data_IF_356952431167
#
_entry.id   IF_356952431167
#
_cell.length_a   1.000
_cell.length_b   1.000
_cell.length_c   1.000
_cell.angle_alpha   90.00
_cell.angle_beta   90.00
_cell.angle_gamma   90.00
#
_symmetry.space_group_name_H-M   'P 1'
#
loop_
_entity.id
_entity.type
_entity.pdbx_description
1 polymer ?
#
# COMPACT_ATOMS: atom_id res chain seq x y z
N UNK A 1 -3.78 -5.81 5.46
CA UNK A 1 -3.77 -5.41 6.99
C UNK A 1 -3.28 -4.69 7.03
N UNK A 2 -3.32 -2.97 7.21
CA UNK A 2 -2.74 -2.25 7.58
C UNK A 2 -1.53 -1.82 8.17
N UNK A 3 -0.43 -1.76 8.51
CA UNK A 3 0.81 -1.59 9.36
C UNK A 3 0.32 -0.84 10.31
N UNK A 4 -0.59 0.12 10.01
CA UNK A 4 -1.11 1.13 11.02
C UNK A 4 -2.21 0.23 12.18
N UNK A 5 -2.59 -0.61 11.83
CA UNK A 5 -3.58 -1.26 12.62
C UNK A 5 -2.97 -2.43 13.36
N UNK A 6 -1.58 -1.96 13.74
CA UNK A 6 -1.27 -2.86 14.94
C UNK A 6 -1.69 -2.91 16.62
N UNK A 7 -2.62 -3.70 16.84
CA UNK A 7 -3.17 -3.70 17.83
C UNK A 7 -2.31 -4.79 19.25
N UNK A 8 -2.25 -4.00 20.43
CA UNK A 8 -1.66 -5.14 21.24
C UNK A 8 -2.73 -5.41 22.33
N UNK A 9 -3.52 -7.18 22.55
CA UNK A 9 -3.99 -7.61 23.40
C UNK A 9 -4.14 -6.72 25.20
N UNK A 10 -5.24 -5.89 25.08
CA UNK A 10 -5.01 -5.52 26.48
C UNK A 10 -6.36 -6.14 27.67
N UNK A 11 -5.26 -6.65 28.29
CA UNK A 11 -5.72 -7.73 29.72
C UNK A 11 -6.44 -7.02 30.68
N UNK A 12 -6.46 -5.97 31.09
CA UNK A 12 -6.72 -5.08 31.56
C UNK A 12 -8.30 -4.77 31.44
N UNK A 13 -8.34 -4.39 30.09
CA UNK A 13 -9.70 -3.95 29.34
C UNK A 13 -10.94 -4.56 29.50
N UNK A 14 -12.43 -3.69 29.97
CA UNK A 14 -13.70 -4.51 29.73
C UNK A 14 -14.02 -5.47 28.73
N UNK A 15 -14.29 -6.43 28.64
CA UNK A 15 -14.89 -7.30 28.09
C UNK A 15 -16.06 -6.93 26.70
N UNK A 16 -15.67 -5.69 26.06
CA UNK A 16 -16.44 -5.12 24.77
C UNK A 16 -15.31 -4.75 23.79
N UNK A 17 -15.51 -5.00 22.57
CA UNK A 17 -14.68 -5.49 21.41
C UNK A 17 -13.88 -4.14 21.06
N UNK A 18 -14.77 -2.90 21.56
CA UNK A 18 -13.52 -1.80 21.50
C UNK A 18 -12.10 -1.92 22.67
N UNK A 19 -12.41 -2.87 23.28
CA UNK A 19 -10.92 -2.34 24.29
C UNK A 19 -9.79 -4.06 24.32
N UNK A 20 -10.67 -4.61 23.38
CA UNK A 20 -9.88 -6.05 23.27
C UNK A 20 -7.94 -5.86 22.86
N UNK A 21 -7.82 -4.41 22.49
CA UNK A 21 -6.44 -3.84 21.79
C UNK A 21 -6.09 -2.63 21.76
N UNK A 22 -4.57 -2.52 22.20
CA UNK A 22 -4.43 -0.60 21.99
C UNK A 22 -3.94 -0.58 21.23
N UNK A 23 -3.69 0.41 20.45
CA UNK A 23 -2.96 0.73 19.18
C UNK A 23 -1.56 0.71 19.71
N UNK A 24 -0.61 0.11 18.78
CA UNK A 24 0.96 -0.33 18.97
C UNK A 24 1.29 0.64 18.10
N UNK A 25 2.01 1.56 18.22
CA UNK A 25 3.21 2.75 17.49
C UNK A 25 4.45 2.01 18.05
N UNK A 26 4.95 1.69 16.78
CA UNK A 26 6.57 0.91 16.55
C UNK A 26 7.61 2.43 16.51
N UNK A 27 8.14 2.16 18.05
CA UNK A 27 9.39 3.02 17.81
C UNK A 27 9.86 3.53 16.21
N UNK A 28 10.19 4.69 15.71
CA UNK A 28 11.11 4.69 14.66
C UNK A 28 10.07 4.43 13.02
N UNK A 29 8.70 4.28 13.79
CA UNK A 29 7.93 3.45 12.58
C UNK A 29 7.98 5.02 11.52
N UNK A 30 8.10 4.53 10.28
CA UNK A 30 8.27 5.34 8.85
C UNK A 30 6.59 6.11 8.58
N UNK A 31 6.42 7.13 9.17
CA UNK A 31 4.75 7.42 8.31
C UNK A 31 5.11 8.44 7.07
N UNK A 32 3.90 8.04 6.62
CA UNK A 32 3.14 8.65 4.90
C UNK A 32 2.98 10.42 5.66
N UNK A 33 3.23 10.93 4.91
CA UNK A 33 3.76 12.70 5.29
C UNK A 33 2.21 13.26 5.12
N UNK A 34 1.93 12.66 4.27
CA UNK A 34 0.58 13.01 3.23
C UNK A 34 -0.55 12.74 3.75
N UNK A 35 -0.55 11.19 4.52
CA UNK A 35 -1.93 10.89 4.76
C UNK A 35 -2.06 10.44 6.68
N UNK A 36 -0.79 10.51 7.10
CA UNK A 36 -0.81 10.01 8.78
C UNK A 36 -0.66 8.30 8.90
N UNK A 37 -0.58 7.82 7.90
CA UNK A 37 -0.84 6.31 8.07
C UNK A 37 1.37 5.53 7.84
N UNK A 38 1.30 5.21 8.70
CA UNK A 38 2.72 3.70 8.29
C UNK A 38 2.80 3.23 7.49
N UNK A 39 3.91 3.36 6.85
CA UNK A 39 4.50 2.34 5.89
C UNK A 39 6.05 1.39 5.92
N UNK A 40 5.13 0.59 6.35
CA UNK A 40 6.15 -0.92 6.84
C UNK A 40 5.84 -1.69 5.71
N UNK A 41 7.12 -1.93 5.24
CA UNK A 41 7.27 -2.70 3.70
C UNK A 41 7.48 -3.93 4.11
N UNK A 42 8.07 -4.06 5.10
CA UNK A 42 8.54 -5.50 5.58
C UNK A 42 6.71 -6.48 6.15
N UNK A 43 6.28 -5.89 6.45
CA UNK A 43 5.36 -6.57 6.59
C UNK A 43 4.30 -7.30 5.32
N UNK A 44 4.54 -7.12 4.52
CA UNK A 44 4.61 -8.39 3.37
C UNK A 44 5.12 -9.36 3.47
N UNK A 45 6.71 -9.45 3.96
CA UNK A 45 7.20 -10.45 3.94
C UNK A 45 7.15 -11.19 4.86
N UNK A 46 6.56 -10.57 6.02
CA UNK A 46 6.07 -10.76 7.67
C UNK A 46 5.16 -12.17 7.63
N UNK A 47 4.46 -11.04 6.42
CA UNK A 47 2.68 -11.84 6.14
C UNK A 47 3.33 -13.30 5.31
N UNK A 48 3.93 -12.95 4.42
CA UNK A 48 4.65 -13.86 3.34
C UNK A 48 5.24 -15.28 3.96
N UNK A 49 6.50 -15.07 5.21
CA UNK A 49 6.43 -15.98 5.81
C UNK A 49 5.62 -16.88 7.17
N UNK A 50 4.57 -15.79 7.67
CA UNK A 50 3.80 -16.61 8.32
C UNK A 50 2.76 -17.48 7.54
N UNK A 51 2.33 -17.23 5.95
CA UNK A 51 1.46 -18.14 5.57
C UNK A 51 2.27 -18.96 4.90
N UNK A 52 3.80 -19.09 4.86
CA UNK A 52 4.25 -20.03 4.49
C UNK A 52 4.71 -21.54 5.17
N UNK A 53 4.82 -21.07 6.59
CA UNK A 53 5.04 -22.01 8.05
C UNK A 53 4.33 -22.06 8.86
N UNK A 54 3.26 -21.25 9.17
CA UNK A 54 2.20 -21.47 9.92
C UNK A 54 1.14 -22.31 8.95
N UNK A 55 0.43 -21.70 8.02
CA UNK A 55 -0.57 -21.97 7.24
C UNK A 55 -0.70 -23.10 5.74
N UNK A 56 0.41 -23.80 5.65
CA UNK A 56 0.38 -24.96 4.67
C UNK A 56 1.03 -24.18 3.94
N UNK A 57 1.64 -23.02 3.45
CA UNK A 57 2.34 -22.45 2.15
C UNK A 57 1.41 -22.25 0.99
N UNK A 58 -0.37 -22.47 1.48
CA UNK A 58 -1.33 -22.29 0.21
C UNK A 58 -0.74 -21.15 -0.45
N UNK A 59 -1.70 -21.45 -1.75
CA UNK A 59 -1.87 -20.09 -2.76
C UNK A 59 -2.70 -18.81 -2.51
N UNK A 60 -2.11 -17.39 -2.01
CA UNK A 60 -2.18 -16.48 -1.37
C UNK A 60 -1.81 -15.17 -2.91
N UNK A 61 -2.60 -14.28 -2.30
CA UNK A 61 -2.06 -13.11 -3.28
C UNK A 61 -2.47 -11.82 -2.28
N UNK A 62 -1.87 -10.80 -3.06
CA UNK A 62 -1.88 -9.19 -2.36
C UNK A 62 -3.30 -8.75 -3.46
N UNK A 63 -4.41 -8.44 -2.31
CA UNK A 63 -5.17 -8.07 -3.23
C UNK A 63 -5.51 -6.69 -3.17
N UNK A 64 -5.06 -5.80 -2.52
CA UNK A 64 -4.75 -4.63 -2.22
C UNK A 64 -3.51 -4.11 -1.51
N UNK A 65 -2.88 -3.41 -1.80
CA UNK A 65 -1.41 -1.95 -1.62
C UNK A 65 -1.54 -1.35 -2.66
N UNK A 66 -1.18 0.26 -1.67
CA UNK A 66 -1.37 1.65 -2.16
C UNK A 66 -0.82 2.44 -1.08
N UNK A 67 -0.74 3.90 -1.69
CA UNK A 67 -0.52 4.92 -0.53
C UNK A 67 -1.43 6.08 -1.21
N UNK A 68 -2.40 6.42 -0.48
CA UNK A 68 -3.32 8.10 -0.30
C UNK A 68 -1.94 8.94 -0.06
N UNK A 69 -2.44 9.69 -1.03
CA UNK A 69 -1.65 11.47 -1.08
C UNK A 69 -2.37 12.45 -1.12
N UNK A 70 -2.72 13.34 -0.05
CA UNK A 70 -3.59 14.97 -0.17
C UNK A 70 -2.68 15.29 -0.93
N UNK A 71 -4.04 16.55 -1.38
CA UNK A 71 -3.18 17.31 -2.45
C UNK A 71 -1.98 17.34 -3.22
N UNK A 72 -2.37 16.23 -4.47
CA UNK A 72 -1.30 15.80 -5.54
C UNK A 72 -1.19 16.16 -6.28
N UNK A 73 -1.92 17.72 -6.67
CA UNK A 73 -2.04 18.43 -7.01
C UNK A 73 -0.69 19.54 -7.45
N UNK A 74 0.15 19.68 -5.83
CA UNK A 74 1.71 20.04 -6.15
C UNK A 74 2.83 19.76 -6.41
N UNK A 75 2.68 18.23 -6.80
CA UNK A 75 3.57 17.15 -7.50
C UNK A 75 3.14 17.17 -9.27
N UNK A 76 2.37 18.62 -9.60
CA UNK A 76 2.23 18.42 -11.25
C UNK A 76 3.48 19.21 -12.09
N UNK A 77 3.71 18.70 -12.85
CA UNK A 77 4.59 18.99 -13.73
C UNK A 77 4.78 18.72 -15.33
N UNK A 78 4.77 19.38 -16.65
CA UNK A 78 4.15 18.83 -17.43
C UNK A 78 3.16 18.05 -17.78
N UNK A 79 2.70 18.94 -17.10
CA UNK A 79 0.75 17.98 -17.42
C UNK A 79 0.47 17.20 -16.87
N UNK A 80 1.14 16.46 -15.60
CA UNK A 80 0.79 15.09 -15.19
C UNK A 80 1.52 15.20 -13.41
N UNK A 81 0.95 14.82 -13.01
CA UNK A 81 1.22 13.64 -11.63
C UNK A 81 2.94 13.15 -11.75
N UNK A 82 3.75 13.83 -11.22
CA UNK A 82 5.08 13.22 -11.00
C UNK A 82 5.01 12.92 -9.29
N UNK A 83 4.71 11.16 -9.08
CA UNK A 83 4.54 11.00 -7.88
C UNK A 83 5.74 9.65 -7.65
N UNK A 84 6.81 10.45 -7.56
CA UNK A 84 7.87 9.71 -7.04
C UNK A 84 8.09 8.78 -5.77
N UNK A 85 6.85 9.23 -4.79
CA UNK A 85 6.96 8.88 -3.50
C UNK A 85 6.08 7.25 -3.86
N UNK A 86 5.03 7.65 -4.71
CA UNK A 86 4.21 6.35 -5.09
C UNK A 86 5.12 5.19 -5.54
N UNK A 87 5.96 5.47 -6.32
CA UNK A 87 7.32 4.37 -6.72
C UNK A 87 8.30 3.73 -5.81
N UNK A 88 8.35 4.74 -4.91
CA UNK A 88 9.19 4.79 -4.22
C UNK A 88 8.69 3.43 -2.94
N UNK A 89 7.14 4.23 -2.63
CA UNK A 89 6.50 3.04 -1.96
C UNK A 89 6.66 1.82 -2.23
N UNK A 90 6.46 1.53 -3.84
CA UNK A 90 5.87 0.25 -4.53
C UNK A 90 7.05 -0.39 -4.33
N UNK A 91 8.56 -0.06 -4.85
CA UNK A 91 10.09 -0.41 -4.99
C UNK A 91 9.85 -1.33 -3.60
N UNK A 92 9.72 -0.37 -2.27
CA UNK A 92 10.01 -0.96 -1.17
C UNK A 92 9.34 -1.96 -0.50
N UNK A 93 7.91 -2.29 -0.56
CA UNK A 93 7.34 -3.05 -0.77
C UNK A 93 7.26 -4.38 -1.78
N UNK A 94 7.31 -4.14 -3.03
CA UNK A 94 7.80 -5.53 -3.94
C UNK A 94 9.28 -6.29 -3.81
N UNK A 95 10.07 -5.36 -3.11
CA UNK A 95 11.09 -5.87 -2.82
C UNK A 95 11.18 -6.65 -1.80
N UNK A 96 10.21 -6.41 -0.91
CA UNK A 96 10.35 -7.41 0.46
C UNK A 96 9.57 -8.88 0.32
N UNK A 97 8.46 -8.63 -1.07
CA UNK A 97 7.74 -9.38 -1.18
C UNK A 97 8.04 -10.46 -2.38
N UNK A 98 9.58 -9.84 -3.13
CA UNK A 98 10.06 -10.86 -4.13
C UNK A 98 11.05 -11.51 -2.95
N UNK A 99 11.88 -11.22 -1.89
CA UNK A 99 12.14 -11.44 -1.47
C UNK A 99 11.65 -13.15 -0.15
N UNK A 100 10.44 -12.46 0.13
CA UNK A 100 9.61 -13.92 0.25
C UNK A 100 9.31 -14.93 -0.44
N UNK A 101 8.84 -14.48 -1.53
CA UNK A 101 8.75 -15.43 -2.77
C UNK A 101 9.75 -16.55 -2.80
N UNK A 102 10.88 -15.85 -2.93
CA UNK A 102 12.65 -16.39 -3.02
C UNK A 102 13.13 -17.02 -1.84
N UNK A 103 12.47 -17.23 -1.25
CA UNK A 103 12.27 -17.82 0.29
C UNK A 103 11.05 -18.81 0.62
N UNK A 104 10.52 -19.18 -0.46
CA UNK A 104 9.43 -19.83 -0.64
C UNK A 104 8.19 -20.08 -0.56
N UNK A 105 7.99 -18.60 -0.39
CA UNK A 105 6.10 -18.13 -0.09
C UNK A 105 5.81 -18.09 -1.15
N UNK A 106 4.00 -19.34 -1.55
CA UNK A 106 3.37 -19.31 -2.74
C UNK A 106 2.43 -17.99 -2.98
N UNK A 107 3.03 -16.79 -3.50
CA UNK A 107 2.39 -15.75 -3.63
C UNK A 107 2.40 -15.85 -4.87
N UNK A 108 0.93 -15.70 -5.23
CA UNK A 108 0.68 -15.65 -6.92
C UNK A 108 -0.05 -14.35 -7.99
N UNK A 109 -0.03 -13.22 -7.03
CA UNK A 109 -0.47 -12.25 -6.99
C UNK A 109 0.22 -10.34 -6.28
N UNK A 110 -0.01 -9.59 -6.94
CA UNK A 110 -0.54 -8.63 -6.35
C UNK A 110 -1.24 -7.20 -7.03
N UNK A 111 -2.23 -6.56 -6.19
CA UNK A 111 -2.87 -5.89 -6.78
C UNK A 111 -2.57 -4.14 -5.66
N UNK A 112 -2.67 -3.50 -7.09
CA UNK A 112 -2.52 -2.01 -6.45
C UNK A 112 -3.81 -1.67 -5.97
N UNK A 113 -3.57 -0.66 -4.69
CA UNK A 113 -4.62 0.31 -4.69
C UNK A 113 -4.42 1.63 -5.02
N UNK A 114 -4.39 2.21 -5.91
CA UNK A 114 -5.55 1.37 -7.12
C UNK A 114 -5.50 2.03 -8.07
N UNK A 115 -5.92 1.39 -9.18
CA UNK A 115 -5.76 1.73 -10.78
C UNK A 115 -5.95 2.92 -10.86
N UNK A 116 -7.03 4.04 -10.68
CA UNK A 116 -7.74 5.27 -10.83
C UNK A 116 -7.92 5.72 -9.46
N UNK A 117 -7.65 7.00 -9.29
CA UNK A 117 -8.42 7.54 -8.56
C UNK A 117 -9.78 7.43 -8.20
N UNK A 118 -9.94 7.55 -6.42
CA UNK A 118 -11.22 6.29 -6.17
C UNK A 118 -11.57 6.82 -5.38
N UNK A 119 -13.09 7.36 -4.81
CA UNK A 119 -13.84 8.29 -3.93
C UNK A 119 -13.45 7.02 -2.13
N UNK A 120 -13.33 7.65 -1.08
CA UNK A 120 -13.09 7.03 0.02
C UNK A 120 -14.21 7.44 0.91
N UNK A 121 -14.77 6.72 1.54
CA UNK A 121 -15.96 6.79 2.82
C UNK A 121 -15.69 7.57 3.36
N UNK A 122 -14.47 7.97 4.20
CA UNK A 122 -14.17 8.89 5.29
C UNK A 122 -13.97 10.24 4.43
N UNK A 123 -13.33 10.28 3.50
CA UNK A 123 -12.25 11.74 2.71
C UNK A 123 -12.97 11.73 1.23
N UNK A 124 -13.83 10.99 0.76
CA UNK A 124 -14.32 11.33 -0.37
C UNK A 124 -12.96 11.40 -1.17
N UNK A 125 -12.56 12.57 -2.45
CA UNK A 125 -11.50 12.53 -3.27
C UNK A 125 -10.10 13.26 -2.56
N UNK A 126 -10.40 13.59 -1.49
CA UNK A 126 -9.49 14.23 -0.65
C UNK A 126 -7.64 13.53 -0.74
N UNK A 127 -7.90 12.27 -0.43
CA UNK A 127 -6.48 11.28 -0.74
C UNK A 127 -6.69 10.59 -2.21
N UNK A 128 -5.68 11.09 -3.26
CA UNK A 128 -5.54 9.99 -4.34
C UNK A 128 -4.60 8.65 -4.12
N UNK A 129 -5.15 8.33 -4.26
CA UNK A 129 -4.41 6.72 -4.34
C UNK A 129 -3.95 5.93 -6.50
N UNK A 130 -4.39 6.91 -6.91
CA UNK A 130 -4.91 5.48 -8.44
C UNK A 130 -3.31 5.97 -9.19
N UNK A 131 -2.68 5.37 -10.00
CA UNK A 131 -2.01 5.14 -11.14
C UNK A 131 -2.56 5.87 -11.89
N UNK A 132 -3.82 6.23 -11.80
CA UNK A 132 -4.34 7.32 -13.05
C UNK A 132 -5.06 8.27 -12.37
N UNK A 133 -4.89 9.61 -12.63
CA UNK A 133 -5.96 10.76 -11.56
C UNK A 133 -7.09 11.03 -12.67
N UNK A 134 -7.81 11.24 -11.98
CA UNK A 134 -9.02 11.54 -12.13
C UNK A 134 -9.53 13.03 -11.60
N UNK A 135 -9.82 13.31 -13.39
CA UNK A 135 -10.39 15.26 -12.80
C UNK A 135 -12.23 14.77 -12.66
N UNK A 136 -12.28 15.31 -11.33
CA UNK A 136 -14.02 15.02 -11.00
C UNK A 136 -14.49 15.93 -11.85
N UNK A 137 -14.33 16.98 -12.71
CA UNK A 137 -15.30 17.93 -13.29
C UNK A 137 -15.30 17.35 -14.56
N UNK A 138 -14.14 17.31 -15.24
CA UNK A 138 -14.29 16.75 -17.27
C UNK A 138 -14.09 15.09 -17.16
N UNK A 139 -14.23 14.48 -15.97
CA UNK A 139 -13.53 13.08 -15.67
C UNK A 139 -12.73 12.76 -16.64
N UNK A 140 -11.65 13.46 -17.25
CA UNK A 140 -10.41 13.09 -18.09
C UNK A 140 -9.81 12.35 -17.44
N UNK A 141 -9.03 11.13 -17.79
CA UNK A 141 -8.22 10.47 -16.56
C UNK A 141 -7.00 10.61 -17.26
N UNK A 142 -5.75 10.84 -16.53
CA UNK A 142 -4.17 11.20 -16.65
C UNK A 142 -3.34 10.06 -16.47
N UNK A 143 -2.43 9.25 -17.08
CA UNK A 143 -1.67 8.72 -16.58
C UNK A 143 -0.62 9.04 -15.29
N UNK A 144 -0.57 9.26 -14.35
CA UNK A 144 0.30 9.23 -13.36
C UNK A 144 1.99 8.72 -13.86
N UNK A 145 3.08 9.43 -13.42
CA UNK A 145 4.24 8.56 -13.24
C UNK A 145 4.25 7.49 -12.98
N UNK A 146 4.14 6.87 -11.56
CA UNK A 146 4.02 5.75 -11.00
C UNK A 146 3.02 4.66 -12.45
N UNK A 147 1.90 5.07 -12.87
CA UNK A 147 1.42 4.51 -13.72
C UNK A 147 2.21 3.67 -14.89
N UNK A 148 2.88 4.51 -15.29
CA UNK A 148 4.02 4.27 -16.34
C UNK A 148 5.49 3.37 -15.98
N UNK A 149 5.33 3.42 -14.76
CA UNK A 149 6.42 3.21 -14.15
C UNK A 149 6.23 1.61 -13.92
N UNK A 150 4.67 1.44 -13.23
CA UNK A 150 4.00 0.19 -12.68
C UNK A 150 3.84 -0.60 -14.33
N UNK A 151 3.60 -0.03 -15.53
CA UNK A 151 3.54 -0.50 -17.20
C UNK A 151 4.48 -0.78 -17.27
N UNK A 152 5.94 -0.81 -17.16
CA UNK A 152 7.35 -1.41 -17.46
C UNK A 152 7.57 -2.36 -16.44
N UNK A 153 7.15 -2.57 -14.97
CA UNK A 153 7.65 -2.95 -14.41
C UNK A 153 6.71 -4.37 -14.32
N UNK A 154 5.48 -4.27 -15.23
CA UNK A 154 4.71 -5.73 -15.52
C UNK A 154 5.91 -6.23 -16.60
N UNK A 155 5.73 -5.47 -17.57
CA UNK A 155 6.40 -5.95 -18.89
C UNK A 155 7.48 -6.23 -18.97
N UNK A 156 8.16 -6.00 -17.92
CA UNK A 156 9.86 -6.27 -17.96
C UNK A 156 9.95 -7.66 -16.89
N UNK A 157 9.15 -7.84 -15.80
CA UNK A 157 8.60 -8.95 -14.91
C UNK A 157 9.81 -8.25 -14.22
N UNK A 158 9.81 -6.88 -13.60
CA UNK A 158 10.98 -6.71 -12.64
C UNK A 158 11.33 -5.37 -12.82
N UNK A 159 12.23 -4.68 -12.08
CA UNK A 159 12.68 -3.12 -11.94
C UNK A 159 14.02 -3.00 -11.04
N UNK A 160 14.94 -2.54 -11.37
CA UNK A 160 16.25 -2.07 -10.95
C UNK A 160 16.20 -1.13 -9.52
#
# INVERSE_FOLDING_TARGET
RRSSDLNMPNPDAPFTPEYYFDHYEMPGRKMNPYRGWEIYPKGIYDIAMNIRDNYGNIEWMITENGMGVENEERFRKDGRIKDDYRIAFFKDHLTWLAKGIKEGSHCIGYHVWTFIDCWSWLNAYKNRYGLVELNLATQERIIKKSGRWFKELAEHHGFE
#
